data_IF_316371665914
#
_entry.id   IF_316371665914
#
_cell.length_a   1.000
_cell.length_b   1.000
_cell.length_c   1.000
_cell.angle_alpha   90.00
_cell.angle_beta   90.00
_cell.angle_gamma   90.00
#
_symmetry.space_group_name_H-M   'P 1'
#
loop_
_entity.id
_entity.type
_entity.pdbx_description
1 polymer ?
#
# COMPACT_ATOMS: atom_id res chain seq x y z
N UNK A 1 -3.11 -22.84 5.73
CA UNK A 1 -2.89 -21.15 6.09
C UNK A 1 -2.01 -20.48 5.26
N UNK A 2 -2.64 -18.98 5.14
CA UNK A 2 -1.82 -18.66 4.19
C UNK A 2 -0.04 -17.67 4.65
N UNK A 3 0.72 -18.06 4.00
CA UNK A 3 1.82 -17.54 4.18
C UNK A 3 2.29 -15.88 4.39
N UNK A 4 2.16 -15.67 5.43
CA UNK A 4 2.38 -13.95 5.64
C UNK A 4 3.78 -13.36 4.69
N UNK A 5 3.40 -12.61 3.20
CA UNK A 5 4.54 -12.96 2.69
C UNK A 5 5.26 -11.92 3.22
N UNK A 6 6.37 -11.83 3.32
CA UNK A 6 6.91 -9.59 3.77
C UNK A 6 7.04 -9.02 2.20
N UNK A 7 6.77 -7.90 2.69
CA UNK A 7 7.39 -7.19 2.06
C UNK A 7 8.12 -5.58 2.68
N UNK A 8 9.23 -5.07 2.04
CA UNK A 8 9.53 -3.99 3.03
C UNK A 8 9.95 -3.30 1.61
N UNK A 9 9.68 -1.84 1.69
CA UNK A 9 9.34 -0.94 0.85
C UNK A 9 10.54 0.37 1.64
N UNK A 10 11.47 0.98 0.64
CA UNK A 10 12.72 1.67 0.56
C UNK A 10 11.62 2.96 0.30
N UNK A 11 12.99 3.91 0.95
CA UNK A 11 12.11 5.61 1.20
C UNK A 11 11.49 5.98 -0.12
N UNK A 12 10.27 6.31 -0.41
CA UNK A 12 9.77 6.83 -1.19
C UNK A 12 9.83 8.32 -1.66
N UNK A 13 10.05 8.64 -2.76
CA UNK A 13 10.34 9.67 -3.62
C UNK A 13 9.74 9.94 -4.80
N UNK A 14 8.90 11.41 -4.62
CA UNK A 14 7.52 11.68 -5.65
C UNK A 14 8.34 13.20 -5.72
N UNK A 15 7.61 13.67 -6.89
CA UNK A 15 7.86 15.16 -7.74
C UNK A 15 6.57 15.86 -7.68
N UNK A 16 5.80 15.82 -6.45
CA UNK A 16 5.49 17.06 -6.40
C UNK A 16 4.29 17.38 -6.78
N UNK A 17 3.91 16.88 -8.03
CA UNK A 17 3.02 17.44 -9.27
C UNK A 17 1.35 17.77 -8.48
N UNK A 18 0.82 19.10 -9.09
CA UNK A 18 -0.17 19.41 -8.79
C UNK A 18 -1.67 18.13 -9.32
N UNK A 19 -2.04 17.59 -8.41
CA UNK A 19 -3.53 17.39 -9.08
C UNK A 19 -4.73 17.77 -8.72
N UNK A 20 -5.49 18.34 -9.31
CA UNK A 20 -7.25 19.16 -8.95
C UNK A 20 -7.59 18.27 -7.98
N UNK A 21 -7.25 16.78 -7.94
CA UNK A 21 -7.87 15.86 -6.52
C UNK A 21 -7.58 16.05 -5.42
N UNK A 22 -7.86 15.98 -4.38
CA UNK A 22 -6.85 16.05 -2.68
C UNK A 22 -5.48 15.55 -2.99
N UNK A 23 -4.73 15.97 -2.53
CA UNK A 23 -3.27 15.90 -2.42
C UNK A 23 -3.23 14.62 -0.79
N UNK A 24 -4.21 14.70 -0.10
CA UNK A 24 -4.13 13.61 0.74
C UNK A 24 -4.02 12.04 0.59
N UNK A 25 -4.49 12.00 -0.27
CA UNK A 25 -4.34 10.41 -0.66
C UNK A 25 -2.59 9.81 -1.25
N UNK A 26 -1.84 10.90 -1.50
CA UNK A 26 -0.67 10.69 -2.17
C UNK A 26 -0.18 10.91 -0.37
N UNK A 27 -0.15 11.28 0.52
CA UNK A 27 0.43 11.67 1.77
C UNK A 27 -0.16 10.40 2.51
N UNK A 28 -1.35 9.68 2.69
CA UNK A 28 -1.61 8.59 2.95
C UNK A 28 -0.43 7.05 2.36
N UNK A 29 -0.67 7.07 1.64
CA UNK A 29 -0.02 6.17 0.43
C UNK A 29 1.53 6.42 0.79
N UNK A 30 2.09 7.32 0.93
CA UNK A 30 3.46 7.23 1.40
C UNK A 30 3.25 6.83 3.41
N UNK A 31 2.66 7.09 3.96
CA UNK A 31 2.60 6.61 5.26
C UNK A 31 2.95 5.61 5.07
N UNK A 32 1.79 4.73 5.18
CA UNK A 32 1.21 3.30 4.36
C UNK A 32 2.26 2.19 3.72
N UNK A 33 2.97 2.65 2.36
CA UNK A 33 4.23 2.51 2.39
C UNK A 33 5.32 2.10 3.47
N UNK A 34 5.35 3.54 3.99
CA UNK A 34 6.58 3.45 5.38
C UNK A 34 6.43 2.72 6.36
N UNK A 35 4.77 1.92 6.49
CA UNK A 35 4.77 1.63 7.81
C UNK A 35 4.61 -0.19 7.49
N UNK A 36 4.65 -0.60 6.30
CA UNK A 36 4.70 -1.78 5.44
C UNK A 36 5.03 -2.94 5.82
N UNK A 37 5.31 -4.31 6.68
CA UNK A 37 5.83 -5.30 6.77
C UNK A 37 4.86 -6.42 5.96
N UNK A 38 3.86 -6.47 6.05
CA UNK A 38 3.04 -8.07 5.43
C UNK A 38 2.34 -7.69 4.11
N UNK A 39 2.45 -8.39 3.59
CA UNK A 39 0.82 -8.13 2.36
C UNK A 39 0.39 -9.52 2.26
N UNK A 40 -1.06 -9.15 1.42
CA UNK A 40 -1.72 -10.49 1.60
C UNK A 40 -2.33 -10.46 -0.17
N UNK A 41 -2.34 -11.04 -1.04
CA UNK A 41 -2.98 -11.43 -2.53
C UNK A 41 -4.25 -11.91 -2.33
N UNK A 42 -5.56 -11.56 -2.41
CA UNK A 42 -6.82 -12.09 -2.58
C UNK A 42 -7.71 -11.88 -3.54
N UNK A 43 -7.48 -13.21 -4.37
CA UNK A 43 -8.31 -12.66 -6.34
C UNK A 43 -7.73 -11.31 -6.89
N UNK A 44 -8.67 -9.97 -6.38
CA UNK A 44 -8.51 -9.43 -6.95
C UNK A 44 -8.19 -8.36 -6.33
N UNK A 45 -7.61 -8.75 -4.80
CA UNK A 45 -7.07 -7.22 -4.42
C UNK A 45 -5.88 -7.83 -3.57
N UNK A 46 -4.95 -6.42 -3.35
CA UNK A 46 -3.33 -6.86 -2.99
C UNK A 46 -4.09 -5.80 -1.72
N UNK A 47 -3.42 -6.22 -0.35
CA UNK A 47 -3.43 -5.50 0.67
C UNK A 47 -2.12 -5.42 1.69
N UNK A 48 -1.93 -4.03 2.02
CA UNK A 48 -0.71 -3.86 2.57
C UNK A 48 -1.06 -4.24 4.41
N UNK A 49 -0.18 -4.70 4.76
CA UNK A 49 -0.78 -4.62 6.78
C UNK A 49 0.64 -4.36 6.99
N UNK A 50 0.90 -3.89 8.17
CA UNK A 50 1.54 -3.63 9.22
C UNK A 50 1.92 -5.05 9.95
N UNK A 51 2.86 -5.24 10.93
CA UNK A 51 3.09 -6.45 11.72
C UNK A 51 2.30 -6.58 12.93
N UNK A 52 1.02 -5.64 13.06
CA UNK A 52 -0.28 -6.06 13.56
C UNK A 52 -1.27 -6.46 13.26
N UNK A 53 -0.82 -6.83 11.71
CA UNK A 53 -2.03 -7.09 10.68
C UNK A 53 -2.95 -5.70 10.68
N UNK A 54 -3.05 -5.09 10.68
CA UNK A 54 -3.70 -3.73 10.58
C UNK A 54 -4.01 -2.86 9.19
N UNK A 55 -4.15 -3.05 8.39
CA UNK A 55 -4.97 -2.54 6.44
C UNK A 55 -4.18 -1.48 6.70
N UNK A 56 -3.32 -1.40 5.94
CA UNK A 56 -2.75 0.03 5.54
C UNK A 56 -3.23 0.35 4.18
N UNK A 57 -3.35 -0.27 3.22
CA UNK A 57 -3.57 0.34 1.84
C UNK A 57 -4.21 -1.30 0.74
N UNK A 58 -4.85 -0.86 0.12
CA UNK A 58 -5.85 -1.85 -0.95
C UNK A 58 -6.15 -1.69 -1.81
N UNK A 59 -5.45 -2.50 -3.13
CA UNK A 59 -5.60 -1.82 -4.08
C UNK A 59 -5.92 -3.24 -5.44
N UNK A 60 -6.94 -2.64 -6.17
CA UNK A 60 -7.67 -3.39 -6.88
C UNK A 60 -7.13 -3.79 -8.13
N UNK A 61 -7.00 -5.41 -8.48
CA UNK A 61 -6.25 -5.90 -10.19
C UNK A 61 -7.64 -5.09 -11.12
N UNK A 62 -6.95 -4.34 -12.18
CA UNK A 62 -7.72 -4.16 -13.01
C UNK A 62 -7.08 -3.95 -14.51
N UNK A 63 -6.72 -5.23 -14.49
CA UNK A 63 -6.45 -5.92 -16.10
C UNK A 63 -7.54 -6.88 -16.21
N UNK A 64 -8.12 -6.29 -17.25
CA UNK A 64 -9.06 -7.46 -17.59
C UNK A 64 -9.00 -8.87 -18.07
#
# INVERSE_FOLDING_TARGET
MAKAEKLELGPARATRKYCAQSSTQETALFQAMAAVSTYSIEAKTFTLKDDLNRVLAVFINTTK
#
